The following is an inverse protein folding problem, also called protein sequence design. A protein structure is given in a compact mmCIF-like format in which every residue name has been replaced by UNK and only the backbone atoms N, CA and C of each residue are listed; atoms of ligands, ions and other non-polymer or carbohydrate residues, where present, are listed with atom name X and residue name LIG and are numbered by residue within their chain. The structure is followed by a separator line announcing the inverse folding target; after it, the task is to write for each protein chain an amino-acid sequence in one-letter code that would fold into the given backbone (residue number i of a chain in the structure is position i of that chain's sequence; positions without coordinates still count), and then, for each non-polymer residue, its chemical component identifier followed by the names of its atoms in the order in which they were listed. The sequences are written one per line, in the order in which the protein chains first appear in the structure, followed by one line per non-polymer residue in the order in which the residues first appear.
data_IF_742404013590
#
_entry.id   IF_742404013590
#
_cell.length_a   1.000
_cell.length_b   1.000
_cell.length_c   1.000
_cell.angle_alpha   90.00
_cell.angle_beta   90.00
_cell.angle_gamma   90.00
#
_symmetry.space_group_name_H-M   'P 1'
#
loop_
_entity.id
_entity.type
_entity.pdbx_description
1 polymer ?
#
# COMPACT_ATOMS: atom_id res chain seq x y z
N UNK A 1 83.06 14.18 -51.39
CA UNK A 1 81.83 12.81 -51.94
C UNK A 1 81.26 12.53 -50.51
N UNK A 2 82.44 11.60 -49.57
CA UNK A 2 81.72 11.05 -48.48
C UNK A 2 80.82 12.39 -47.52
N UNK A 3 80.80 13.45 -47.59
CA UNK A 3 79.89 13.79 -46.22
C UNK A 3 78.65 13.89 -46.76
N UNK A 4 78.28 14.70 -48.34
CA UNK A 4 77.29 14.97 -48.66
C UNK A 4 76.64 13.17 -48.58
N UNK A 5 77.28 12.43 -48.76
CA UNK A 5 76.15 11.09 -48.73
C UNK A 5 75.71 10.96 -47.62
N UNK A 6 76.65 10.96 -46.57
CA UNK A 6 75.76 10.67 -44.86
C UNK A 6 74.92 12.12 -44.53
N UNK A 7 75.05 13.24 -45.33
CA UNK A 7 73.74 14.00 -45.40
C UNK A 7 72.30 13.54 -45.79
N UNK A 8 72.34 12.82 -46.41
CA UNK A 8 71.66 12.66 -47.62
C UNK A 8 71.26 10.88 -47.04
N UNK A 9 71.47 10.45 -46.32
CA UNK A 9 71.01 9.16 -45.78
C UNK A 9 70.32 9.38 -44.63
N UNK A 10 71.55 10.81 -43.61
CA UNK A 10 70.66 10.87 -42.55
C UNK A 10 68.86 11.81 -42.95
N UNK A 11 69.24 12.52 -43.80
CA UNK A 11 67.46 13.03 -44.27
C UNK A 11 66.85 12.19 -44.97
N UNK A 12 66.95 10.92 -45.02
CA UNK A 12 66.34 9.97 -45.58
C UNK A 12 66.11 9.03 -44.20
N UNK A 13 66.58 9.20 -43.32
CA UNK A 13 66.35 8.50 -42.01
C UNK A 13 65.00 9.10 -41.13
N UNK A 14 65.07 10.45 -41.08
CA UNK A 14 64.56 11.60 -40.33
C UNK A 14 63.32 11.52 -41.08
N UNK A 15 63.11 11.42 -42.61
CA UNK A 15 61.81 11.91 -43.17
C UNK A 15 61.29 10.19 -43.04
N UNK A 16 61.64 9.05 -43.27
CA UNK A 16 61.36 7.63 -43.03
C UNK A 16 61.14 7.77 -41.61
N UNK A 17 61.39 8.56 -40.15
CA UNK A 17 60.79 8.53 -39.18
C UNK A 17 59.62 9.63 -38.40
N UNK A 18 59.82 10.48 -39.51
CA UNK A 18 58.58 11.56 -39.56
C UNK A 18 57.37 11.06 -40.63
N UNK A 19 57.57 9.98 -41.78
CA UNK A 19 56.78 9.36 -42.37
C UNK A 19 55.44 8.20 -41.09
N UNK A 20 56.50 7.50 -40.12
CA UNK A 20 56.17 6.68 -39.05
C UNK A 20 55.46 7.14 -38.17
N UNK A 21 55.95 8.85 -37.47
CA UNK A 21 54.74 9.54 -36.46
C UNK A 21 53.25 9.52 -37.18
N UNK A 22 53.95 10.17 -38.29
CA UNK A 22 52.89 11.15 -39.27
C UNK A 22 51.69 9.44 -39.36
N UNK A 23 51.77 8.20 -39.62
CA UNK A 23 51.51 7.31 -39.37
C UNK A 23 50.54 6.86 -37.93
N UNK A 24 51.31 6.93 -37.19
CA UNK A 24 50.79 6.82 -35.62
C UNK A 24 49.85 7.75 -35.38
N UNK A 25 50.21 9.02 -35.47
CA UNK A 25 49.39 10.31 -35.25
C UNK A 25 48.06 10.13 -35.93
N UNK A 26 47.84 9.81 -37.20
CA UNK A 26 46.65 9.25 -37.97
C UNK A 26 45.95 8.21 -37.22
N UNK A 27 46.61 7.78 -37.13
CA UNK A 27 45.80 6.27 -36.15
C UNK A 27 45.39 6.74 -35.05
N UNK A 28 45.93 7.33 -34.15
CA UNK A 28 45.42 7.87 -33.32
C UNK A 28 44.22 9.28 -33.20
N UNK A 29 44.30 9.94 -34.41
CA UNK A 29 43.45 10.56 -34.82
C UNK A 29 41.70 10.22 -35.05
N UNK A 30 41.82 8.66 -35.90
CA UNK A 30 40.87 7.83 -36.16
C UNK A 30 40.52 6.93 -34.56
N UNK A 31 40.88 6.94 -34.16
CA UNK A 31 40.44 6.33 -32.25
C UNK A 31 39.80 7.24 -31.60
N UNK A 32 40.23 8.14 -31.54
CA UNK A 32 39.73 9.65 -31.02
C UNK A 32 38.29 10.16 -31.72
N UNK A 33 38.73 9.63 -33.16
CA UNK A 33 36.86 10.35 -33.57
C UNK A 33 36.16 9.23 -33.28
N UNK A 34 36.53 7.83 -33.20
CA UNK A 34 35.67 7.07 -32.54
C UNK A 34 35.41 7.20 -31.48
N UNK A 35 36.01 7.16 -30.53
CA UNK A 35 35.87 7.76 -29.04
C UNK A 35 34.53 9.15 -28.72
N UNK A 36 34.90 9.88 -29.74
CA UNK A 36 33.98 11.25 -29.95
C UNK A 36 32.33 10.95 -30.33
N UNK A 37 32.43 10.04 -31.23
CA UNK A 37 31.35 9.39 -31.67
C UNK A 37 30.70 8.61 -30.65
N UNK A 38 31.46 7.68 -29.92
CA UNK A 38 30.31 6.88 -28.73
C UNK A 38 30.24 8.28 -27.23
N UNK A 39 31.20 9.02 -27.01
CA UNK A 39 30.54 10.01 -26.63
C UNK A 39 29.35 10.88 -26.93
N UNK A 40 29.12 11.36 -28.13
CA UNK A 40 27.83 11.86 -28.62
C UNK A 40 27.09 11.34 -28.36
N UNK A 41 26.91 10.00 -28.44
CA UNK A 41 26.46 8.22 -28.88
C UNK A 41 25.81 8.63 -26.76
N UNK A 42 26.61 8.71 -26.46
CA UNK A 42 26.20 8.14 -24.56
C UNK A 42 25.70 9.49 -24.32
N UNK A 43 26.21 10.59 -24.66
CA UNK A 43 25.31 11.97 -24.22
C UNK A 43 23.78 12.12 -24.46
N UNK A 44 23.75 11.59 -25.98
CA UNK A 44 22.42 11.97 -26.71
C UNK A 44 21.35 10.81 -25.86
N UNK A 45 21.76 9.18 -25.48
CA UNK A 45 21.10 8.50 -24.48
C UNK A 45 20.71 9.16 -22.89
N UNK A 46 22.08 10.16 -22.76
CA UNK A 46 21.51 10.32 -21.41
C UNK A 46 20.51 11.89 -21.13
N UNK A 47 20.68 12.39 -22.44
CA UNK A 47 19.46 13.18 -22.64
C UNK A 47 18.30 13.30 -22.62
N UNK A 48 18.10 12.13 -23.38
CA UNK A 48 16.65 11.00 -23.46
C UNK A 48 16.32 10.50 -22.01
N UNK A 49 17.31 10.05 -21.26
CA UNK A 49 17.40 9.28 -19.97
C UNK A 49 17.06 10.19 -18.55
N UNK A 50 17.19 11.69 -18.51
CA UNK A 50 16.82 12.82 -18.09
C UNK A 50 15.47 13.34 -18.93
N UNK A 51 15.01 13.52 -19.50
CA UNK A 51 13.77 13.96 -20.09
C UNK A 51 13.01 13.08 -19.68
N UNK A 52 12.83 11.70 -19.78
CA UNK A 52 11.81 10.32 -19.26
C UNK A 52 11.56 10.38 -17.65
N UNK A 53 13.35 10.72 -17.46
CA UNK A 53 13.01 11.45 -15.64
C UNK A 53 12.32 12.63 -15.49
N UNK A 54 12.43 13.68 -16.25
CA UNK A 54 11.80 14.80 -15.40
C UNK A 54 10.09 14.27 -15.53
N UNK A 55 9.94 13.99 -17.02
CA UNK A 55 8.27 14.06 -17.27
C UNK A 55 7.70 12.49 -15.87
N UNK A 56 8.24 11.37 -15.62
CA UNK A 56 7.83 10.54 -14.70
C UNK A 56 7.85 11.88 -13.10
N UNK A 57 8.60 12.37 -12.65
CA UNK A 57 8.78 13.56 -12.07
C UNK A 57 7.67 14.38 -12.02
N UNK A 58 6.95 14.97 -13.08
CA UNK A 58 6.07 15.83 -13.17
C UNK A 58 5.00 14.72 -13.14
N UNK A 59 4.70 13.50 -13.68
CA UNK A 59 3.39 12.35 -13.53
C UNK A 59 3.69 12.37 -11.48
N UNK A 60 4.25 12.41 -10.69
CA UNK A 60 4.49 11.97 -9.59
C UNK A 60 4.05 13.11 -8.57
N UNK A 61 4.21 14.08 -8.79
CA UNK A 61 3.65 15.78 -8.34
C UNK A 61 2.27 15.98 -8.56
N UNK A 62 1.85 15.51 -9.65
CA UNK A 62 0.49 15.63 -10.41
C UNK A 62 -0.05 14.75 -9.56
N UNK A 63 0.11 13.51 -9.41
CA UNK A 63 -0.40 12.39 -8.37
C UNK A 63 -0.69 12.83 -7.08
N UNK A 64 0.28 13.03 -6.31
CA UNK A 64 0.82 13.86 -5.04
C UNK A 64 -0.35 14.68 -4.79
N UNK A 65 -0.32 15.73 -5.93
CA UNK A 65 -1.51 17.16 -5.19
C UNK A 65 -2.89 16.17 -5.50
N UNK A 66 -3.50 15.47 -6.62
CA UNK A 66 -4.37 14.18 -5.69
C UNK A 66 -4.61 14.07 -5.21
N UNK A 67 -3.57 13.05 -5.09
CA UNK A 67 -3.69 12.08 -3.27
C UNK A 67 -4.04 13.08 -2.34
N UNK A 68 -3.81 14.49 -1.73
CA UNK A 68 -3.69 15.36 -1.23
C UNK A 68 -4.94 15.84 -1.11
N UNK A 69 -5.61 16.34 -2.16
CA UNK A 69 -6.91 16.92 -2.27
C UNK A 69 -7.75 15.87 -1.93
N UNK A 70 -7.88 14.45 -2.33
CA UNK A 70 -8.77 13.52 -1.57
C UNK A 70 -8.49 13.28 -0.48
N UNK A 71 -7.44 13.08 0.70
CA UNK A 71 -7.21 13.75 1.73
C UNK A 71 -7.77 14.53 2.52
N UNK A 72 -8.01 15.99 1.90
CA UNK A 72 -8.76 16.76 1.91
C UNK A 72 -10.13 16.53 2.31
N UNK A 73 -10.64 16.24 1.42
CA UNK A 73 -12.02 16.07 1.06
C UNK A 73 -12.57 15.02 2.05
N UNK A 74 -12.11 13.90 2.41
CA UNK A 74 -12.16 13.03 3.14
C UNK A 74 -12.19 13.02 4.35
N UNK A 75 -11.24 14.36 4.82
CA UNK A 75 -11.33 15.00 6.28
C UNK A 75 -12.24 16.00 6.31
N UNK A 76 -13.01 16.61 5.44
CA UNK A 76 -13.86 17.40 5.10
C UNK A 76 -15.51 16.62 5.43
N UNK A 77 -15.26 15.46 4.50
CA UNK A 77 -16.54 14.30 4.52
C UNK A 77 -16.84 13.74 6.29
N UNK A 78 -15.58 13.56 7.08
CA UNK A 78 -15.52 12.69 8.47
C UNK A 78 -16.03 13.75 9.29
N UNK A 79 -15.51 15.29 8.90
CA UNK A 79 -16.09 16.55 10.01
C UNK A 79 -17.84 16.62 9.91
N UNK A 80 -18.34 16.27 8.97
CA UNK A 80 -19.75 16.43 8.56
C UNK A 80 -20.59 15.50 8.71
N UNK A 81 -19.81 13.68 8.56
CA UNK A 81 -20.11 12.99 9.52
C UNK A 81 -20.63 12.89 10.91
N UNK A 82 -19.33 12.92 11.43
CA UNK A 82 -19.37 13.69 12.90
C UNK A 82 -20.59 14.58 13.76
N UNK A 83 -20.91 15.65 12.62
CA UNK A 83 -21.77 16.51 12.85
C UNK A 83 -22.88 16.13 12.94
N UNK A 84 -23.39 15.37 11.70
CA UNK A 84 -24.64 14.63 11.71
C UNK A 84 -24.83 13.76 12.97
N UNK A 85 -23.91 12.99 13.43
CA UNK A 85 -23.93 12.30 14.40
C UNK A 85 -24.20 12.64 15.49
N UNK A 86 -23.39 13.79 16.25
CA UNK A 86 -24.13 14.56 17.32
C UNK A 86 -25.10 15.07 17.33
N UNK A 87 -25.81 15.68 16.24
CA UNK A 87 -27.22 15.91 15.85
C UNK A 87 -28.37 14.99 16.26
N UNK A 88 -27.54 13.84 15.88
CA UNK A 88 -28.83 13.04 15.97
C UNK A 88 -28.72 12.78 17.29
N UNK A 89 -27.75 12.62 17.90
CA UNK A 89 -27.85 11.75 19.09
C UNK A 89 -28.47 12.81 20.13
N UNK A 90 -28.04 14.48 20.00
CA UNK A 90 -29.31 15.28 20.74
C UNK A 90 -30.56 14.88 20.33
N UNK A 91 -30.92 14.79 19.12
CA UNK A 91 -31.96 14.63 19.09
C UNK A 91 -33.04 13.28 19.76
N UNK A 92 -32.11 12.41 19.99
CA UNK A 92 -32.87 11.36 20.82
C UNK A 92 -32.72 11.47 21.88
N UNK A 93 -31.59 12.03 22.58
CA UNK A 93 -31.29 12.85 23.94
C UNK A 93 -32.71 13.27 24.04
N UNK A 94 -33.58 14.52 23.78
CA UNK A 94 -34.58 15.18 23.55
C UNK A 94 -35.66 14.52 23.90
N UNK A 95 -35.85 13.53 23.13
CA UNK A 95 -36.88 12.12 23.05
C UNK A 95 -36.77 11.66 23.88
N UNK A 96 -35.88 11.01 24.67
CA UNK A 96 -35.61 9.98 25.76
C UNK A 96 -36.17 11.01 26.82
N UNK A 97 -35.66 12.77 26.71
CA UNK A 97 -36.33 12.99 28.03
C UNK A 97 -38.32 13.64 28.43
N UNK A 98 -38.47 13.36 26.93
CA UNK A 98 -40.16 13.90 26.75
C UNK A 98 -40.62 12.56 27.30
N UNK A 99 -40.27 11.37 26.50
CA UNK A 99 -40.53 10.32 27.06
C UNK A 99 -40.45 9.91 28.60
N UNK A 100 -39.41 10.41 29.31
CA UNK A 100 -39.28 10.07 30.95
C UNK A 100 -40.19 11.47 31.55
N UNK A 101 -40.71 12.22 30.95
CA UNK A 101 -41.69 12.96 31.66
C UNK A 101 -43.18 12.65 31.20
N UNK A 102 -43.55 12.43 30.12
CA UNK A 102 -44.52 11.41 29.97
C UNK A 102 -45.01 10.32 30.55
N UNK A 103 -44.05 9.25 30.73
CA UNK A 103 -43.85 7.86 31.36
C UNK A 103 -44.20 8.61 32.90
N UNK A 104 -43.99 9.66 33.69
CA UNK A 104 -43.99 9.92 35.07
C UNK A 104 -45.35 10.37 34.79
N UNK A 105 -46.18 11.06 34.37
CA UNK A 105 -47.37 11.99 34.21
C UNK A 105 -48.54 10.57 33.99
N UNK A 106 -47.86 10.11 33.26
CA UNK A 106 -48.99 8.45 32.99
C UNK A 106 -49.20 7.73 33.91
N UNK A 107 -47.85 7.22 34.99
CA UNK A 107 -47.79 7.15 36.37
C UNK A 107 -48.20 7.70 37.38
N UNK A 108 -48.91 9.30 37.62
CA UNK A 108 -49.48 9.76 38.55
C UNK A 108 -50.83 9.92 38.23
N UNK A 109 -51.45 9.86 36.38
CA UNK A 109 -52.88 9.31 36.19
C UNK A 109 -53.24 8.37 36.13
N UNK A 110 -51.93 7.11 36.45
CA UNK A 110 -52.62 5.89 36.93
C UNK A 110 -52.95 5.85 38.31
N UNK A 111 -52.68 6.26 39.22
CA UNK A 111 -52.23 6.35 40.83
C UNK A 111 -53.47 7.14 41.40
N UNK A 112 -53.81 8.03 40.21
CA UNK A 112 -55.01 9.07 41.07
C UNK A 112 -56.48 8.00 40.01
N UNK A 113 -56.22 7.37 38.99
CA UNK A 113 -57.16 6.37 38.58
C UNK A 113 -57.96 5.44 39.68
N UNK A 114 -56.56 4.83 39.77
CA UNK A 114 -56.37 3.59 41.04
C UNK A 114 -56.97 4.06 42.38
N UNK A 115 -57.10 5.22 42.85
CA UNK A 115 -57.51 5.74 43.74
C UNK A 115 -58.93 6.37 43.73
N UNK A 116 -59.20 6.52 42.41
CA UNK A 116 -60.61 6.92 42.24
C UNK A 116 -61.63 5.60 42.26
N UNK A 117 -60.82 4.49 41.54
CA UNK A 117 -61.58 3.45 41.64
C UNK A 117 -61.79 2.42 42.78
N UNK A 118 -60.94 2.94 43.86
CA UNK A 118 -61.29 2.47 45.27
C UNK A 118 -62.03 3.02 45.74
N UNK A 119 -61.83 4.22 46.02
CA UNK A 119 -63.00 5.16 45.92
C UNK A 119 -64.09 4.90 45.83
N UNK A 120 -64.37 4.36 44.75
CA UNK A 120 -65.74 3.96 44.11
C UNK A 120 -66.07 2.35 44.45
N UNK A 121 -65.35 1.51 44.90
CA UNK A 121 -65.26 0.53 45.40
C UNK A 121 -65.94 0.43 46.59
N UNK A 122 -65.40 1.78 47.61
CA UNK A 122 -66.01 1.93 49.19
C UNK A 122 -67.43 2.64 48.56
N UNK A 123 -67.38 3.02 47.70
CA UNK A 123 -68.72 3.67 47.96
C UNK A 123 -69.94 2.41 47.73
N UNK A 124 -69.56 1.92 46.56
CA UNK A 124 -70.33 0.75 46.57
C UNK A 124 -70.65 -0.46 47.24
N UNK A 125 -69.48 -0.46 48.28
CA UNK A 125 -69.54 -1.23 49.48
C UNK A 125 -70.94 -0.78 50.53
N UNK A 126 -70.36 0.52 50.39
CA UNK A 126 -71.18 1.18 51.41
C UNK A 126 -73.39 1.45 51.17
N UNK A 127 -72.79 1.56 49.82
CA UNK A 127 -74.16 1.55 49.34
C UNK A 127 -74.91 -0.10 49.04
N UNK A 128 -74.30 -0.70 49.07
CA UNK A 128 -74.75 -2.26 49.05
C UNK A 128 -74.97 -2.92 50.68
N UNK A 129 -74.68 -2.86 51.60
CA UNK A 129 -74.91 -2.04 53.26
C UNK A 129 -75.79 -1.37 53.56
N UNK A 130 -75.86 -0.07 52.51
CA UNK A 130 -77.48 0.55 52.99
C UNK A 130 -78.97 0.15 52.07
N UNK A 131 -78.27 -0.84 50.61
CA UNK A 131 -79.36 -1.57 50.57
C UNK A 131 -79.73 -2.30 50.87
N UNK A 132 -78.92 -3.30 51.52
CA UNK A 132 -79.52 -4.33 51.95
C UNK A 132 -79.83 -4.15 53.64
N UNK A 133 -80.42 -2.80 53.80
CA UNK A 133 -80.89 -2.23 54.70
C UNK A 133 -82.23 -1.44 54.51
N UNK A 134 -82.14 -1.53 52.84
CA UNK A 134 -83.99 -0.18 52.47
C UNK A 134 -83.53 -0.61 50.79
N UNK A 135 -84.18 -2.14 50.55
CA UNK A 135 -84.90 -2.52 49.66
C UNK A 135 -84.78 -4.21 49.66
N UNK A 136 -86.03 -4.78 49.71
CA UNK A 136 -87.17 -4.36 49.63
C UNK A 136 -87.74 -3.99 48.26
N UNK A 137 -87.60 -4.92 47.15
CA UNK A 137 -88.19 -4.42 45.87
C UNK A 137 -87.49 -3.84 45.09
N UNK A 138 -87.64 -4.35 43.90
CA UNK A 138 -87.83 -4.02 42.18
C UNK A 138 -86.89 -3.80 41.40
N UNK A 139 -86.41 -4.97 39.96
CA UNK A 139 -85.27 -4.72 39.41
C UNK A 139 -86.12 -3.46 38.12
N UNK A 140 -85.03 -3.60 37.02
CA UNK A 140 -85.13 -2.82 35.80
C UNK A 140 -84.18 -2.81 35.29
N UNK A 141 -84.45 -3.44 34.06
CA UNK A 141 -83.71 -3.77 32.69
C UNK A 141 -83.45 -2.71 31.90
N UNK A 142 -82.34 -3.05 31.18
CA UNK A 142 -82.41 -1.63 29.98
C UNK A 142 -81.39 -1.66 28.88
N UNK A 143 -81.15 -2.41 27.80
CA UNK A 143 -80.89 -2.66 26.86
C UNK A 143 -80.51 -1.14 26.04
N UNK A 144 -79.42 -0.75 25.22
CA UNK A 144 -79.29 -0.64 24.19
C UNK A 144 -77.80 -0.40 23.65
N UNK A 145 -77.93 -1.44 22.27
CA UNK A 145 -76.81 -2.13 21.66
C UNK A 145 -76.98 -0.88 19.92
N UNK A 146 -75.63 0.16 20.16
CA UNK A 146 -75.84 0.41 18.61
C UNK A 146 -74.12 0.39 18.00
N UNK A 147 -73.82 0.16 16.70
CA UNK A 147 -74.49 -0.57 15.79
C UNK A 147 -73.08 -0.91 15.26
N UNK A 148 -72.70 -2.72 15.43
CA UNK A 148 -71.95 -3.47 15.05
C UNK A 148 -71.31 -3.04 13.28
N UNK A 149 -72.07 -2.57 12.61
CA UNK A 149 -71.19 -2.64 11.11
C UNK A 149 -70.83 -1.48 10.97
N UNK A 150 -70.10 -0.45 11.44
CA UNK A 150 -69.20 0.71 11.31
C UNK A 150 -67.70 0.10 11.85
N UNK A 151 -68.24 -1.11 13.14
CA UNK A 151 -66.55 -1.71 13.40
C UNK A 151 -66.16 -2.69 12.50
N UNK A 152 -66.92 -3.56 11.74
CA UNK A 152 -66.60 -4.43 11.04
C UNK A 152 -65.77 -3.68 9.88
N UNK A 153 -66.39 -2.94 9.29
CA UNK A 153 -65.57 -1.81 7.95
C UNK A 153 -64.25 -1.49 8.83
N UNK A 154 -64.02 -0.85 9.88
CA UNK A 154 -62.44 -0.29 10.71
C UNK A 154 -61.63 -1.39 10.87
N UNK A 155 -62.45 -2.49 11.25
CA UNK A 155 -61.36 -3.67 11.35
C UNK A 155 -61.15 -4.62 9.85
N UNK A 156 -61.58 -4.37 8.82
CA UNK A 156 -61.38 -4.75 7.71
C UNK A 156 -60.52 -3.96 6.71
N UNK A 157 -60.36 -2.49 7.34
CA UNK A 157 -59.60 -1.53 6.64
C UNK A 157 -58.30 -1.59 7.84
N UNK A 158 -58.44 -2.11 8.82
CA UNK A 158 -56.59 -2.40 9.40
C UNK A 158 -56.16 -3.68 8.96
N UNK A 159 -56.94 -4.16 8.75
CA UNK A 159 -56.48 -5.85 9.05
C UNK A 159 -55.92 -5.45 7.05
N UNK A 160 -56.42 -4.67 6.19
CA UNK A 160 -55.67 -4.89 4.97
C UNK A 160 -54.24 -3.03 5.00
N UNK A 161 -54.61 -2.35 6.03
CA UNK A 161 -53.29 -1.56 6.22
C UNK A 161 -52.19 -2.18 6.88
N UNK A 162 -52.82 -3.32 7.65
CA UNK A 162 -51.66 -4.39 8.87
C UNK A 162 -50.63 -5.30 7.24
N UNK A 163 -51.92 -5.83 6.83
CA UNK A 163 -50.54 -7.02 5.72
C UNK A 163 -50.08 -5.98 4.53
N UNK A 164 -50.31 -4.64 4.41
CA UNK A 164 -49.41 -3.66 3.45
C UNK A 164 -48.15 -3.48 4.45
N UNK A 165 -48.60 -2.77 5.35
CA UNK A 165 -47.36 -3.04 6.30
C UNK A 165 -46.25 -4.03 6.42
N UNK A 166 -46.84 -5.27 6.67
CA UNK A 166 -45.73 -6.11 6.13
C UNK A 166 -45.35 -6.70 5.21
N UNK A 167 -46.02 -6.63 3.96
CA UNK A 167 -45.16 -6.59 2.53
C UNK A 167 -44.22 -5.81 2.83
N UNK A 168 -44.61 -4.82 2.99
CA UNK A 168 -43.21 -3.32 3.11
C UNK A 168 -41.85 -3.78 4.21
N UNK A 169 -42.35 -4.73 5.33
CA UNK A 169 -41.49 -5.11 6.04
C UNK A 169 -40.60 -6.29 5.29
N UNK A 170 -41.31 -7.09 4.40
CA UNK A 170 -40.59 -8.04 4.28
C UNK A 170 -39.90 -7.46 2.98
N UNK A 171 -40.28 -6.87 2.20
CA UNK A 171 -39.33 -6.03 1.15
C UNK A 171 -38.27 -5.60 1.68
N UNK A 172 -37.88 -4.32 3.03
CA UNK A 172 -36.87 -4.48 3.77
C UNK A 172 -36.47 -5.31 4.15
N UNK A 173 -36.57 -6.43 4.70
CA UNK A 173 -35.65 -7.45 5.00
C UNK A 173 -35.15 -7.70 3.99
N UNK A 174 -35.32 -8.33 2.65
CA UNK A 174 -35.28 -8.70 1.11
C UNK A 174 -34.06 -7.68 0.98
N UNK A 175 -34.24 -6.43 1.44
CA UNK A 175 -32.91 -5.48 0.50
C UNK A 175 -31.78 -5.07 1.41
N UNK A 176 -32.13 -5.71 2.83
CA UNK A 176 -31.02 -5.47 4.13
C UNK A 176 -30.47 -6.78 3.72
N UNK A 177 -30.96 -8.09 4.02
CA UNK A 177 -30.47 -9.09 3.34
C UNK A 177 -29.18 -8.82 2.12
N UNK A 178 -29.67 -8.08 0.95
CA UNK A 178 -28.89 -8.53 -0.33
C UNK A 178 -28.20 -7.21 -0.15
N UNK A 179 -27.93 -6.06 0.82
CA UNK A 179 -27.14 -4.78 0.99
C UNK A 179 -26.17 -5.99 2.17
N UNK A 180 -26.27 -6.34 3.07
CA UNK A 180 -25.32 -7.52 3.41
C UNK A 180 -24.51 -8.44 2.60
N UNK A 181 -25.34 -8.69 1.53
CA UNK A 181 -24.19 -9.82 1.04
C UNK A 181 -23.00 -9.13 -0.03
N UNK A 182 -23.91 -7.67 -0.38
CA UNK A 182 -23.04 -6.79 -1.21
C UNK A 182 -22.00 -6.61 -0.28
N UNK A 183 -21.68 -6.28 0.61
CA UNK A 183 -21.04 -5.69 2.02
C UNK A 183 -19.92 -6.69 2.65
N UNK A 184 -20.21 -8.00 2.61
CA UNK A 184 -19.91 -8.87 2.62
C UNK A 184 -18.76 -9.27 1.31
N UNK A 185 -19.16 -9.50 0.23
CA UNK A 185 -18.12 -9.15 -1.15
C UNK A 185 -17.40 -8.10 -1.16
N UNK A 186 -17.76 -7.09 -0.81
CA UNK A 186 -16.52 -5.95 -0.83
C UNK A 186 -15.23 -6.16 0.07
N UNK A 187 -15.93 -6.88 1.29
CA UNK A 187 -14.88 -6.58 2.79
C UNK A 187 -14.04 -7.51 2.07
N UNK A 188 -14.12 -9.08 1.54
CA UNK A 188 -13.40 -10.24 0.84
C UNK A 188 -12.37 -9.87 0.21
N UNK A 189 -13.30 -8.88 -0.78
CA UNK A 189 -12.27 -8.23 -2.31
C UNK A 189 -11.43 -7.28 -1.20
N UNK A 190 -11.51 -6.41 -0.24
CA UNK A 190 -10.48 -5.40 0.43
C UNK A 190 -9.72 -6.63 0.84
N UNK A 191 -9.78 -7.60 1.79
CA UNK A 191 -8.53 -8.17 2.48
C UNK A 191 -7.88 -9.08 1.17
N UNK A 192 -8.39 -9.65 0.36
CA UNK A 192 -7.97 -10.12 -0.57
C UNK A 192 -6.71 -9.23 -1.11
N UNK A 193 -6.86 -7.56 -1.62
CA UNK A 193 -6.47 -6.91 -2.22
C UNK A 193 -4.94 -6.37 -1.04
N UNK A 194 -5.87 -6.22 0.24
CA UNK A 194 -4.84 -5.73 1.16
C UNK A 194 -3.65 -7.16 1.62
N UNK A 195 -4.10 -8.03 1.18
CA UNK A 195 -3.11 -9.64 1.25
C UNK A 195 -1.92 -8.92 0.23
N UNK A 196 -2.27 -8.88 -1.30
CA UNK A 196 -1.53 -8.61 -2.17
C UNK A 196 -0.65 -7.01 -1.79
N UNK A 197 -1.38 -6.22 -1.25
CA UNK A 197 -0.48 -5.50 -1.08
C UNK A 197 0.55 -5.49 -0.26
N UNK A 198 0.43 -6.17 0.97
CA UNK A 198 1.55 -6.57 2.33
C UNK A 198 2.19 -7.43 1.54
N UNK A 199 2.18 -8.45 0.63
CA UNK A 199 3.16 -9.25 -0.02
C UNK A 199 4.00 -8.47 -1.08
N UNK A 200 3.38 -7.72 -1.45
CA UNK A 200 4.50 -6.62 -2.66
C UNK A 200 5.45 -5.73 -1.76
N UNK A 201 4.69 -5.51 -0.51
CA UNK A 201 5.74 -4.18 0.57
C UNK A 201 6.77 -5.57 0.58
N UNK A 202 6.74 -6.49 1.14
CA UNK A 202 7.60 -7.50 1.94
C UNK A 202 8.62 -7.77 0.47
N UNK A 203 8.26 -7.94 -0.51
CA UNK A 203 9.03 -7.97 -1.67
C UNK A 203 9.80 -6.96 -1.81
N UNK A 204 9.36 -5.82 -1.91
CA UNK A 204 10.41 -4.30 -2.42
C UNK A 204 11.03 -4.36 -0.78
N UNK A 205 10.64 -4.76 0.47
CA UNK A 205 11.88 -4.45 1.62
C UNK A 205 12.88 -6.15 0.97
N UNK A 206 12.53 -6.98 0.29
CA UNK A 206 13.70 -7.93 0.30
C UNK A 206 14.56 -7.76 -1.00
N UNK A 207 13.99 -7.22 -1.80
CA UNK A 207 14.78 -6.56 -3.11
C UNK A 207 15.54 -5.38 -2.46
N UNK A 208 15.32 -4.24 -1.20
CA UNK A 208 15.91 -3.28 -0.72
C UNK A 208 16.95 -4.29 -0.42
N UNK A 209 17.19 -5.04 0.57
CA UNK A 209 18.11 -5.71 1.44
C UNK A 209 19.04 -6.76 0.65
N UNK A 210 18.91 -7.01 -0.92
CA UNK A 210 19.05 -7.79 -1.88
C UNK A 210 20.24 -6.89 -2.48
N UNK A 211 19.90 -5.44 -2.43
CA UNK A 211 20.51 -4.98 -2.94
C UNK A 211 21.85 -3.98 -2.61
N UNK A 212 21.07 -3.78 -0.82
CA UNK A 212 22.29 -3.70 -0.28
C UNK A 212 23.68 -4.27 0.06
N UNK A 213 22.97 -5.98 -0.01
CA UNK A 213 24.06 -6.71 0.42
C UNK A 213 24.99 -6.65 -0.72
N UNK A 214 24.34 -6.87 -2.30
CA UNK A 214 25.29 -6.71 -3.76
C UNK A 214 25.90 -5.38 -3.92
N UNK A 215 25.68 -4.36 -3.41
CA UNK A 215 26.40 -3.13 -2.82
C UNK A 215 27.58 -3.08 -2.09
N UNK A 216 27.43 -3.65 -0.85
CA UNK A 216 28.26 -3.89 -0.45
C UNK A 216 29.08 -5.15 -0.61
N UNK A 217 29.24 -5.98 -1.02
CA UNK A 217 29.73 -7.25 -1.98
C UNK A 217 30.83 -6.42 -2.79
N UNK A 218 30.24 -5.61 -3.98
CA UNK A 218 30.72 -4.96 -5.23
C UNK A 218 31.79 -3.23 -4.40
N UNK A 219 31.31 -3.13 -3.89
CA UNK A 219 32.08 -1.55 -3.05
C UNK A 219 32.08 -1.44 -1.61
N UNK A 220 33.39 -2.76 -1.38
CA UNK A 220 33.94 -3.07 -0.03
C UNK A 220 34.02 -1.58 0.71
N UNK A 221 33.63 -1.01 1.08
CA UNK A 221 34.40 0.74 2.09
C UNK A 221 35.02 -0.02 3.30
N UNK A 222 36.44 1.18 2.68
CA UNK A 222 37.43 0.57 3.97
C UNK A 222 37.26 1.25 5.32
N UNK A 223 36.05 1.89 5.50
CA UNK A 223 35.75 2.86 6.50
C UNK A 223 34.33 2.28 7.00
N UNK A 224 33.68 1.28 7.13
CA UNK A 224 32.82 1.31 8.11
C UNK A 224 33.00 0.45 9.64
N UNK A 225 33.49 2.01 9.88
CA UNK A 225 32.87 2.39 11.64
C UNK A 225 31.90 1.42 12.40
N UNK A 226 31.67 0.17 12.89
CA UNK A 226 30.58 -0.33 13.45
C UNK A 226 29.52 0.46 13.66
N UNK A 227 28.18 0.56 13.18
CA UNK A 227 27.24 0.78 13.59
C UNK A 227 26.77 -0.27 14.58
N UNK A 228 26.72 -0.53 15.90
CA UNK A 228 26.45 -1.28 16.91
C UNK A 228 24.83 -2.14 16.57
N UNK A 229 24.97 -2.87 15.86
CA UNK A 229 23.74 -3.79 15.98
C UNK A 229 24.47 -5.39 16.55
N UNK A 230 24.31 -5.50 17.77
CA UNK A 230 24.91 -6.66 18.74
C UNK A 230 24.60 -7.89 17.66
N UNK A 231 25.36 -8.57 17.06
CA UNK A 231 26.01 -9.83 16.87
C UNK A 231 27.20 -9.86 17.09
N UNK A 232 28.12 -10.58 18.36
CA UNK A 232 29.48 -10.73 18.64
C UNK A 232 29.50 -11.68 17.72
N UNK A 233 30.79 -11.90 16.81
CA UNK A 233 31.65 -12.47 15.76
C UNK A 233 33.11 -11.56 15.70
N UNK A 234 34.22 -11.92 16.26
CA UNK A 234 35.63 -10.65 15.87
C UNK A 234 36.02 -10.45 14.27
N UNK A 235 35.82 -9.20 14.93
CA UNK A 235 36.38 -8.44 13.02
C UNK A 235 37.89 -8.76 12.88
N UNK A 236 38.10 -9.10 11.48
CA UNK A 236 39.13 -8.84 10.95
C UNK A 236 38.86 -8.13 9.49
N UNK A 237 39.89 -7.30 9.61
CA UNK A 237 39.19 -5.85 8.48
C UNK A 237 40.11 -6.46 7.35
N UNK A 238 39.28 -6.83 6.43
CA UNK A 238 39.42 -7.86 4.40
C UNK A 238 38.50 -8.84 4.25
N UNK A 239 37.79 -9.11 5.08
CA UNK A 239 37.17 -9.86 4.11
C UNK A 239 35.51 -9.58 4.21
N UNK A 240 34.95 -8.99 3.03
CA UNK A 240 33.32 -9.46 2.58
C UNK A 240 32.76 -10.81 3.45
N UNK A 241 32.69 -11.26 4.35
CA UNK A 241 32.45 -12.43 4.80
C UNK A 241 31.45 -13.10 3.88
N UNK A 242 31.81 -14.65 3.81
CA UNK A 242 31.63 -15.77 3.26
C UNK A 242 30.39 -15.83 4.26
N UNK A 243 30.43 -15.94 5.11
CA UNK A 243 28.63 -15.70 5.95
C UNK A 243 27.71 -15.19 5.34
N UNK A 244 27.88 -13.72 5.49
CA UNK A 244 27.18 -12.88 4.23
C UNK A 244 26.30 -13.93 3.35
N UNK A 245 27.22 -14.18 2.06
CA UNK A 245 27.25 -15.27 0.67
C UNK A 245 26.17 -16.37 1.59
N UNK A 246 26.66 -17.19 2.54
CA UNK A 246 25.91 -18.20 3.19
C UNK A 246 24.53 -17.93 3.62
N UNK A 247 24.35 -16.92 4.46
CA UNK A 247 23.05 -16.27 5.19
C UNK A 247 22.49 -15.92 3.99
N UNK A 248 22.61 -15.71 2.85
CA UNK A 248 21.52 -15.80 1.49
C UNK A 248 21.88 -16.73 0.66
N UNK A 249 22.22 -17.74 0.90
CA UNK A 249 22.04 -19.35 0.24
C UNK A 249 23.10 -19.18 -0.89
N UNK A 250 23.85 -18.38 -0.72
CA UNK A 250 24.75 -18.06 -2.38
C UNK A 250 26.66 -19.13 -1.89
N UNK A 251 26.18 -20.43 -1.71
CA UNK A 251 27.31 -21.23 -1.09
C UNK A 251 28.63 -21.52 -2.42
N UNK A 252 27.84 -21.11 -3.45
CA UNK A 252 28.46 -21.45 -4.42
C UNK A 252 29.91 -20.35 -5.12
N UNK A 253 30.03 -19.75 -4.38
CA UNK A 253 30.97 -18.61 -4.97
C UNK A 253 32.33 -18.74 -3.75
N UNK A 254 33.27 -18.90 -4.46
CA UNK A 254 34.83 -19.12 -3.63
C UNK A 254 34.97 -17.88 -3.57
N UNK A 255 35.79 -17.88 -2.64
CA UNK A 255 36.86 -16.54 -2.17
C UNK A 255 37.34 -15.45 -3.10
N UNK A 256 37.83 -16.65 -4.28
CA UNK A 256 38.61 -16.27 -5.09
C UNK A 256 37.83 -15.46 -6.46
N UNK A 257 36.34 -15.81 -6.73
CA UNK A 257 35.69 -15.62 -7.57
C UNK A 257 34.73 -14.20 -7.33
N UNK A 258 34.99 -14.20 -5.33
CA UNK A 258 34.64 -12.44 -5.01
C UNK A 258 35.68 -11.95 -5.58
N UNK A 259 37.09 -12.35 -5.06
CA UNK A 259 38.22 -11.22 -5.51
C UNK A 259 37.79 -10.64 -6.56
N UNK A 260 38.05 -11.93 -7.45
CA UNK A 260 37.73 -11.38 -9.17
C UNK A 260 36.85 -10.38 -9.23
N UNK A 261 36.06 -10.15 -8.72
CA UNK A 261 34.37 -9.26 -8.96
C UNK A 261 35.03 -7.90 -7.75
N UNK A 262 35.98 -7.88 -7.17
CA UNK A 262 36.09 -6.91 -5.81
C UNK A 262 37.54 -6.08 -5.98
N UNK A 263 38.70 -6.88 -6.73
CA UNK A 263 40.28 -6.46 -6.83
C UNK A 263 40.14 -5.64 -8.09
N UNK A 264 40.77 -4.06 -7.37
CA UNK A 264 41.34 -3.04 -8.04
C UNK A 264 42.43 -3.80 -8.95
N UNK A 265 42.14 -3.42 -10.62
CA UNK A 265 43.06 -3.27 -10.76
C UNK A 265 44.56 -1.89 -10.45
N UNK A 266 45.18 -2.85 -10.66
CA UNK A 266 46.58 -1.74 -10.46
C UNK A 266 46.99 -0.76 -11.58
N UNK A 267 46.83 0.53 -11.00
CA UNK A 267 47.21 1.42 -11.97
C UNK A 267 46.61 2.11 -13.20
N UNK A 268 46.07 1.36 -13.79
CA UNK A 268 45.40 2.27 -15.52
C UNK A 268 44.43 1.95 -15.64
N UNK A 269 43.24 1.05 -14.98
CA UNK A 269 42.22 0.74 -14.94
C UNK A 269 41.16 0.89 -14.50
N UNK A 270 41.24 2.03 -12.98
CA UNK A 270 40.01 1.67 -12.07
C UNK A 270 38.78 2.57 -12.50
N UNK A 271 38.59 3.28 -13.95
CA UNK A 271 37.30 3.02 -14.14
C UNK A 271 36.36 2.14 -14.87
N UNK A 272 37.17 1.45 -15.41
CA UNK A 272 36.87 0.11 -16.31
C UNK A 272 36.15 -1.08 -15.10
N UNK A 273 36.95 -1.05 -13.78
CA UNK A 273 36.26 -1.88 -12.94
C UNK A 273 34.96 -1.43 -12.02
N UNK A 274 34.97 0.44 -12.34
CA UNK A 274 34.10 0.36 -11.47
C UNK A 274 32.24 0.75 -12.44
N UNK A 275 32.61 1.11 -13.71
CA UNK A 275 31.69 0.47 -14.66
C UNK A 275 31.43 -0.53 -14.89
N UNK A 276 32.06 -1.78 -14.14
CA UNK A 276 31.47 -2.84 -14.29
C UNK A 276 30.56 -3.59 -13.11
N UNK A 277 31.09 -2.91 -11.84
CA UNK A 277 30.60 -3.07 -10.98
C UNK A 277 29.16 -2.15 -10.88
N UNK A 278 28.75 -1.29 -11.25
CA UNK A 278 27.98 -0.58 -11.64
C UNK A 278 26.80 -1.52 -12.54
N UNK A 279 27.36 -1.72 -13.70
CA UNK A 279 26.37 -2.44 -14.74
C UNK A 279 25.82 -3.87 -13.96
N UNK A 280 26.46 -4.47 -13.17
CA UNK A 280 26.39 -5.62 -12.38
C UNK A 280 24.91 -5.10 -11.37
N UNK A 281 25.07 -3.76 -10.87
CA UNK A 281 24.06 -3.38 -9.89
C UNK A 281 22.59 -2.80 -11.04
N UNK A 282 22.92 -2.55 -11.97
CA UNK A 282 21.88 -2.19 -12.99
C UNK A 282 21.37 -3.75 -13.68
N UNK A 283 21.90 -4.55 -13.28
CA UNK A 283 21.67 -5.81 -14.41
C UNK A 283 20.42 -6.24 -13.16
N UNK A 284 20.51 -6.29 -11.48
CA UNK A 284 20.34 -6.47 -10.35
C UNK A 284 18.82 -6.09 -10.82
N UNK A 285 18.89 -4.82 -10.80
CA UNK A 285 17.62 -3.53 -11.36
C UNK A 285 16.88 -4.29 -11.97
N UNK A 286 17.24 -4.29 -13.46
CA UNK A 286 16.44 -4.87 -14.60
C UNK A 286 15.74 -6.22 -13.74
N UNK A 287 16.53 -7.29 -13.23
CA UNK A 287 16.22 -8.78 -13.13
C UNK A 287 15.27 -8.50 -12.08
N UNK A 288 15.63 -7.82 -10.91
CA UNK A 288 14.37 -8.02 -9.46
C UNK A 288 13.53 -6.98 -9.98
N UNK A 289 13.37 -5.63 -10.96
CA UNK A 289 12.03 -5.44 -11.59
C UNK A 289 11.08 -6.51 -12.22
N UNK A 290 11.77 -7.36 -13.30
CA UNK A 290 11.25 -8.06 -13.85
C UNK A 290 10.83 -9.05 -13.06
N UNK A 291 11.21 -9.83 -12.19
CA UNK A 291 10.82 -10.96 -11.46
C UNK A 291 11.16 -11.07 -9.84
N UNK A 292 10.12 -10.44 -9.22
CA UNK A 292 10.33 -10.22 -7.71
C UNK A 292 10.36 -11.46 -7.25
N UNK A 293 9.96 -12.44 -7.37
CA UNK A 293 9.51 -14.12 -6.73
C UNK A 293 10.96 -14.65 -6.06
N UNK A 294 12.17 -14.31 -6.89
CA UNK A 294 13.49 -14.79 -6.62
C UNK A 294 14.56 -14.38 -6.66
N UNK A 295 14.84 -13.01 -5.94
CA UNK A 295 15.97 -12.19 -5.41
C UNK A 295 16.82 -13.15 -5.10
N UNK A 296 16.87 -14.15 -5.00
CA UNK A 296 18.25 -14.84 -4.50
C UNK A 296 18.98 -15.43 -6.00
N UNK A 297 17.92 -16.32 -6.88
CA UNK A 297 18.15 -16.37 -8.35
C UNK A 297 18.60 -15.27 -8.95
N UNK A 298 18.37 -14.11 -9.03
CA UNK A 298 18.41 -13.06 -9.70
C UNK A 298 20.02 -12.58 -9.44
N UNK A 299 20.02 -12.32 -8.13
CA UNK A 299 21.52 -12.46 -7.67
C UNK A 299 22.40 -13.38 -8.31
N UNK A 300 22.24 -14.93 -7.81
CA UNK A 300 23.15 -15.88 -8.67
C UNK A 300 23.39 -15.34 -10.38
N UNK A 301 22.26 -15.49 -10.73
CA UNK A 301 22.66 -15.11 -12.11
C UNK A 301 23.21 -13.68 -12.70
N UNK A 302 23.57 -12.71 -12.08
CA UNK A 302 24.06 -11.68 -12.03
C UNK A 302 25.49 -11.93 -11.49
N UNK A 303 25.24 -12.24 -10.47
CA UNK A 303 27.10 -12.86 -10.04
C UNK A 303 27.76 -13.28 -11.30
N UNK A 304 27.52 -14.36 -11.46
CA UNK A 304 27.37 -15.47 -12.68
C UNK A 304 28.38 -15.03 -14.06
N UNK A 305 27.19 -14.03 -14.47
CA UNK A 305 27.64 -13.76 -15.75
C UNK A 305 28.81 -12.13 -15.60
N UNK A 306 28.64 -11.92 -14.10
CA UNK A 306 30.08 -10.87 -13.77
C UNK A 306 31.37 -11.67 -13.78
N UNK A 307 31.57 -12.79 -13.46
CA UNK A 307 32.56 -13.57 -13.42
C UNK A 307 32.93 -14.54 -14.57
N UNK A 308 32.17 -14.89 -15.39
CA UNK A 308 32.40 -15.76 -16.50
C UNK A 308 32.88 -14.45 -17.61
N UNK A 309 32.50 -13.42 -17.58
CA UNK A 309 33.48 -12.40 -19.03
C UNK A 309 34.82 -12.38 -18.53
N UNK A 310 35.67 -13.30 -17.76
CA UNK A 310 36.84 -13.71 -18.33
C UNK A 310 37.30 -14.24 -19.81
N UNK A 311 37.34 -13.86 -20.61
CA UNK A 311 37.43 -14.30 -21.62
C UNK A 311 36.80 -15.15 -22.72
N UNK A 312 36.19 -14.28 -23.78
CA UNK A 312 35.73 -15.33 -25.02
C UNK A 312 36.43 -15.65 -25.45
N UNK A 313 36.75 -16.89 -25.06
CA UNK A 313 37.63 -17.91 -25.47
C UNK A 313 36.47 -18.28 -26.55
N UNK A 314 36.75 -18.12 -27.92
CA UNK A 314 36.30 -18.44 -29.57
C UNK A 314 36.53 -20.39 -29.04
N UNK A 315 35.71 -20.94 -29.22
CA UNK A 315 35.91 -22.27 -29.89
C UNK A 315 35.07 -22.82 -31.10
N UNK A 316 35.66 -23.71 -31.39
CA UNK A 316 35.99 -24.17 -33.32
C UNK A 316 34.71 -24.00 -34.07
#
# INVERSE_FOLDING_TARGET
MSILQADVDATKQALAQVKSELRASARDRSDMEHMVSRLRDESSRLKDSLRRKQELVGHLKRSFEEAKRALDEEKNQRKDANTRCHQLAQQLQAQVETLKTDKEHLRTRCATLLHAVKLKDKLLQEHSTVVAQSAGESGGDGATLQPLDANAAMVKELKRRLHQKQMLVESLKDKDAAVKGQLLALQQQHDRLQAKLHWSKCLDGLRACVYDVAHDLLFPTSDSAPVQKRIDVPSTPGTVSQQKLQALGLTYFSPTDLEALTTVPTNQNSGTSHRKKTQVLDALEQVLEGRPDDCRHALLEVFHAATDNSSPRSRP
#
